data_IF_190185282501
#
_entry.id   IF_190185282501
#
_cell.length_a   1.000
_cell.length_b   1.000
_cell.length_c   1.000
_cell.angle_alpha   90.00
_cell.angle_beta   90.00
_cell.angle_gamma   90.00
#
_symmetry.space_group_name_H-M   'P 1'
#
loop_
_entity.id
_entity.type
_entity.pdbx_description
1 polymer ?
#
# COMPACT_ATOMS: atom_id res chain seq x y z
N UNK A 1 1.39 -19.87 -17.54
CA UNK A 1 1.40 -19.62 -19.09
C UNK A 1 -0.30 -19.60 -18.86
N UNK A 2 -1.36 -20.91 -18.94
CA UNK A 2 -1.73 -21.15 -18.86
C UNK A 2 -3.20 -19.91 -18.40
N UNK A 3 -2.99 -19.77 -17.05
CA UNK A 3 -3.68 -18.78 -16.04
C UNK A 3 -3.77 -17.19 -16.90
N UNK A 4 -2.48 -17.04 -17.74
CA UNK A 4 -2.47 -15.67 -18.84
C UNK A 4 -3.43 -15.76 -19.92
N UNK A 5 -3.11 -16.72 -20.33
CA UNK A 5 -4.21 -17.17 -21.54
C UNK A 5 -5.59 -17.38 -21.36
N UNK A 6 -6.39 -17.67 -20.31
CA UNK A 6 -7.59 -17.70 -20.12
C UNK A 6 -8.39 -16.46 -19.49
N UNK A 7 -7.31 -15.52 -19.00
CA UNK A 7 -7.98 -14.03 -18.50
C UNK A 7 -7.92 -13.59 -19.91
N UNK A 8 -6.46 -13.47 -20.70
CA UNK A 8 -6.76 -13.08 -21.77
C UNK A 8 -7.63 -13.00 -23.11
N UNK A 9 -8.65 -14.50 -23.38
CA UNK A 9 -9.55 -15.00 -24.15
C UNK A 9 -10.64 -14.09 -23.39
N UNK A 10 -10.93 -13.92 -22.18
CA UNK A 10 -12.32 -13.29 -21.72
C UNK A 10 -12.32 -11.69 -22.50
N UNK A 11 -10.50 -10.84 -22.16
CA UNK A 11 -10.11 -9.85 -22.62
C UNK A 11 -10.68 -9.70 -23.96
N UNK A 12 -10.44 -10.76 -24.68
CA UNK A 12 -10.56 -10.58 -26.58
C UNK A 12 -12.03 -10.35 -26.87
N UNK A 13 -12.55 -11.28 -25.79
CA UNK A 13 -14.27 -10.88 -26.06
C UNK A 13 -14.70 -9.89 -25.53
N UNK A 14 -14.16 -8.84 -24.94
CA UNK A 14 -14.93 -7.85 -24.25
C UNK A 14 -14.59 -6.97 -25.26
N UNK A 15 -13.27 -6.78 -25.65
CA UNK A 15 -12.62 -5.99 -27.01
C UNK A 15 -13.77 -6.39 -28.02
N UNK A 16 -14.10 -7.54 -28.53
CA UNK A 16 -15.05 -7.80 -29.67
C UNK A 16 -16.01 -6.98 -29.61
N UNK A 17 -16.40 -7.25 -28.24
CA UNK A 17 -17.85 -6.92 -28.07
C UNK A 17 -18.21 -5.53 -27.74
N UNK A 18 -17.07 -4.83 -27.27
CA UNK A 18 -17.24 -3.34 -27.33
C UNK A 18 -16.95 -2.69 -28.44
N UNK A 19 -15.92 -3.40 -29.13
CA UNK A 19 -15.72 -2.91 -30.91
C UNK A 19 -17.33 -2.55 -31.47
N UNK A 20 -17.74 -3.89 -31.57
CA UNK A 20 -19.14 -4.65 -32.48
C UNK A 20 -20.25 -2.94 -32.19
N UNK A 21 -19.90 -2.85 -30.53
CA UNK A 21 -21.02 -1.73 -30.21
C UNK A 21 -20.53 -0.16 -30.74
N UNK A 22 -19.43 -0.05 -30.33
CA UNK A 22 -18.85 1.42 -30.92
C UNK A 22 -19.18 1.34 -32.42
N UNK A 23 -18.56 0.80 -32.71
CA UNK A 23 -19.41 0.49 -34.93
C UNK A 23 -20.20 0.76 -35.00
N UNK A 24 -21.40 0.21 -34.43
CA UNK A 24 -22.52 0.04 -34.64
C UNK A 24 -23.23 1.50 -34.39
N UNK A 25 -22.73 2.06 -32.93
CA UNK A 25 -22.99 3.14 -32.46
C UNK A 25 -22.62 4.57 -33.42
N UNK A 26 -21.46 5.10 -33.54
CA UNK A 26 -20.97 5.65 -34.58
C UNK A 26 -21.57 5.51 -36.05
N UNK A 27 -22.15 4.44 -36.07
CA UNK A 27 -22.54 4.93 -37.73
C UNK A 27 -23.90 4.90 -37.11
N UNK A 28 -25.26 4.63 -36.50
CA UNK A 28 -26.27 5.03 -36.09
C UNK A 28 -26.07 6.39 -35.79
N UNK A 29 -25.16 7.13 -34.92
CA UNK A 29 -25.64 8.33 -34.65
C UNK A 29 -25.12 9.67 -35.31
N UNK A 30 -24.17 9.06 -36.35
CA UNK A 30 -23.61 9.38 -37.67
C UNK A 30 -25.44 9.74 -38.53
N UNK A 31 -25.76 9.00 -39.26
CA UNK A 31 -26.67 9.11 -39.18
C UNK A 31 -27.94 9.68 -38.95
N UNK A 32 -28.12 9.66 -37.36
CA UNK A 32 -29.14 10.35 -37.32
C UNK A 32 -28.89 11.76 -36.86
N UNK A 33 -27.61 12.30 -36.99
CA UNK A 33 -26.86 13.72 -36.85
C UNK A 33 -27.05 14.27 -38.34
N UNK A 34 -26.94 13.50 -39.50
CA UNK A 34 -26.55 14.23 -40.80
C UNK A 34 -28.42 14.18 -41.05
N UNK A 35 -29.61 13.28 -40.49
CA UNK A 35 -31.00 13.05 -41.10
C UNK A 35 -31.09 14.82 -40.30
N UNK A 36 -30.96 15.08 -38.97
CA UNK A 36 -31.50 15.86 -37.91
C UNK A 36 -30.61 16.98 -38.90
N UNK A 37 -29.89 17.10 -39.11
CA UNK A 37 -29.04 18.33 -39.54
C UNK A 37 -29.72 18.76 -40.78
N UNK A 38 -30.29 17.70 -41.97
CA UNK A 38 -30.66 17.92 -43.47
C UNK A 38 -32.13 18.30 -42.87
N UNK A 39 -32.92 17.84 -42.05
CA UNK A 39 -34.16 18.24 -41.71
C UNK A 39 -34.24 20.30 -40.94
N UNK A 40 -33.25 20.54 -40.27
CA UNK A 40 -32.43 21.68 -40.20
C UNK A 40 -32.51 22.96 -40.86
N UNK A 41 -31.67 22.00 -41.61
CA UNK A 41 -31.16 23.11 -43.04
C UNK A 41 -32.63 23.52 -43.82
N UNK A 42 -33.99 22.20 -44.36
CA UNK A 42 -34.72 22.53 -45.31
C UNK A 42 -35.37 23.26 -44.38
N UNK A 43 -35.86 23.34 -42.92
CA UNK A 43 -36.86 24.31 -42.26
C UNK A 43 -36.08 25.75 -42.18
N UNK A 44 -34.69 26.17 -42.40
CA UNK A 44 -34.00 27.39 -42.07
C UNK A 44 -34.19 27.88 -43.98
N UNK A 45 -34.36 27.13 -44.86
CA UNK A 45 -34.44 27.56 -46.13
C UNK A 45 -36.25 27.83 -46.65
N UNK A 46 -37.35 28.21 -45.05
CA UNK A 46 -38.65 28.31 -45.21
C UNK A 46 -39.06 29.88 -45.06
N UNK A 47 -39.89 30.49 -45.40
CA UNK A 47 -39.79 31.74 -45.41
C UNK A 47 -40.44 32.01 -43.46
N UNK A 48 -40.31 33.03 -42.84
CA UNK A 48 -40.40 33.43 -41.89
C UNK A 48 -41.84 33.08 -40.79
N UNK A 49 -42.79 33.11 -42.12
CA UNK A 49 -43.87 32.72 -41.62
C UNK A 49 -44.78 31.29 -41.88
N UNK A 50 -44.07 30.60 -42.22
CA UNK A 50 -44.10 28.67 -42.75
C UNK A 50 -44.74 28.17 -41.92
N UNK A 51 -45.69 27.91 -41.80
CA UNK A 51 -46.53 26.91 -40.78
C UNK A 51 -46.03 25.81 -41.01
N UNK A 52 -45.69 24.79 -40.70
CA UNK A 52 -45.07 23.35 -40.58
C UNK A 52 -46.64 22.29 -41.36
N UNK A 53 -45.98 21.93 -42.50
CA UNK A 53 -46.88 21.05 -43.12
C UNK A 53 -47.37 19.58 -42.63
N UNK A 54 -48.93 19.10 -42.61
CA UNK A 54 -48.75 18.04 -42.01
C UNK A 54 -47.79 16.48 -42.17
N UNK A 55 -47.04 16.58 -43.58
CA UNK A 55 -46.23 16.22 -43.78
C UNK A 55 -44.55 16.46 -43.03
N UNK A 56 -44.93 17.46 -42.70
CA UNK A 56 -43.10 17.44 -42.22
C UNK A 56 -43.31 17.65 -40.66
N UNK A 57 -44.48 17.63 -39.97
CA UNK A 57 -45.16 16.97 -38.37
C UNK A 57 -44.96 15.93 -38.75
N UNK A 58 -45.44 14.95 -39.21
CA UNK A 58 -45.18 13.47 -39.46
C UNK A 58 -43.94 13.02 -39.58
N UNK A 59 -42.59 13.23 -40.26
CA UNK A 59 -41.30 13.27 -40.81
C UNK A 59 -40.54 13.59 -39.03
N UNK A 60 -40.95 15.46 -39.01
CA UNK A 60 -40.27 15.19 -37.16
C UNK A 60 -40.55 13.65 -36.36
N UNK A 61 -41.41 13.73 -36.32
CA UNK A 61 -42.29 12.65 -35.08
C UNK A 61 -41.27 11.63 -35.08
N UNK A 62 -41.43 11.01 -36.74
CA UNK A 62 -40.66 9.80 -37.19
C UNK A 62 -39.28 10.28 -36.19
N UNK A 63 -38.41 11.41 -37.11
CA UNK A 63 -37.04 11.53 -36.66
C UNK A 63 -37.09 11.26 -34.68
N UNK A 64 -37.99 12.13 -34.44
CA UNK A 64 -37.09 12.27 -32.59
C UNK A 64 -38.21 10.87 -32.33
N UNK A 65 -38.58 10.19 -33.02
CA UNK A 65 -38.97 8.45 -31.96
C UNK A 65 -37.91 7.71 -32.07
N UNK A 66 -37.18 7.85 -33.86
CA UNK A 66 -36.30 6.95 -34.01
C UNK A 66 -34.47 7.56 -33.18
N UNK A 67 -34.61 8.75 -32.49
CA UNK A 67 -33.61 9.33 -31.71
C UNK A 67 -33.63 8.25 -30.43
N UNK A 68 -35.17 8.64 -30.12
CA UNK A 68 -35.38 7.98 -28.85
C UNK A 68 -34.83 6.32 -28.36
N UNK A 69 -35.50 5.89 -29.39
CA UNK A 69 -35.66 4.13 -30.17
C UNK A 69 -33.66 3.52 -30.02
N UNK A 70 -33.05 4.78 -30.73
CA UNK A 70 -31.44 4.72 -30.97
C UNK A 70 -30.60 4.63 -29.15
N UNK A 71 -31.17 5.59 -28.74
CA UNK A 71 -30.41 6.29 -27.31
C UNK A 71 -30.66 4.89 -26.36
N UNK A 72 -32.16 4.82 -25.98
CA UNK A 72 -32.63 3.50 -25.43
C UNK A 72 -31.44 2.35 -25.54
N UNK A 73 -31.77 1.58 -27.23
CA UNK A 73 -30.80 0.57 -27.75
C UNK A 73 -29.50 1.06 -26.75
N UNK A 74 -28.64 1.78 -27.17
CA UNK A 74 -27.22 2.02 -26.64
C UNK A 74 -26.93 1.92 -25.00
N UNK A 75 -28.03 2.67 -24.49
CA UNK A 75 -28.25 2.52 -22.73
C UNK A 75 -28.23 0.75 -22.58
N UNK A 76 -28.78 -0.02 -23.85
CA UNK A 76 -29.45 -1.19 -23.20
C UNK A 76 -27.78 -1.76 -23.86
N UNK A 77 -27.38 -1.73 -24.86
CA UNK A 77 -25.97 -2.51 -25.25
C UNK A 77 -24.89 -2.26 -23.99
N UNK A 78 -24.62 -1.03 -23.61
CA UNK A 78 -23.89 -0.20 -22.85
C UNK A 78 -24.10 -1.37 -21.47
N UNK A 79 -25.08 -1.76 -20.74
CA UNK A 79 -25.80 -1.84 -19.70
C UNK A 79 -24.98 -3.40 -19.70
N UNK A 80 -25.15 -4.40 -21.09
CA UNK A 80 -25.31 -5.83 -21.32
C UNK A 80 -23.67 -5.41 -21.47
N UNK A 81 -22.94 -5.07 -21.92
CA UNK A 81 -21.22 -4.93 -21.28
C UNK A 81 -21.07 -5.29 -20.37
N UNK A 82 -21.60 -5.00 -19.15
CA UNK A 82 -21.35 -5.57 -17.58
C UNK A 82 -21.05 -6.63 -17.90
N UNK A 83 -21.82 -7.51 -17.90
CA UNK A 83 -22.05 -8.97 -17.86
C UNK A 83 -20.45 -8.93 -18.64
N UNK A 84 -19.87 -8.65 -19.75
CA UNK A 84 -18.60 -9.14 -20.17
C UNK A 84 -17.47 -8.72 -19.55
N UNK A 85 -17.23 -7.81 -18.89
CA UNK A 85 -16.38 -7.55 -18.64
C UNK A 85 -16.43 -8.25 -16.69
N UNK A 86 -17.31 -8.29 -16.32
CA UNK A 86 -17.41 -9.17 -15.15
C UNK A 86 -17.13 -10.51 -15.13
N UNK A 87 -16.77 -11.41 -16.36
CA UNK A 87 -16.35 -12.42 -16.64
C UNK A 87 -14.93 -12.40 -16.46
N UNK A 88 -14.29 -11.13 -17.06
CA UNK A 88 -12.95 -11.07 -16.81
C UNK A 88 -12.43 -11.34 -15.72
N UNK A 89 -12.74 -10.25 -14.27
CA UNK A 89 -12.88 -10.00 -13.23
C UNK A 89 -12.31 -11.49 -12.67
N UNK A 90 -13.80 -12.37 -13.04
CA UNK A 90 -13.85 -13.67 -12.34
C UNK A 90 -12.90 -14.34 -13.12
N UNK A 91 -12.64 -14.82 -14.26
CA UNK A 91 -11.72 -15.60 -14.75
C UNK A 91 -10.01 -14.95 -14.22
N UNK A 92 -9.41 -13.48 -13.91
CA UNK A 92 -8.78 -13.41 -12.90
C UNK A 92 -8.78 -14.12 -11.24
N UNK A 93 -9.45 -13.94 -11.07
CA UNK A 93 -10.39 -14.62 -9.38
C UNK A 93 -9.79 -16.03 -9.86
N UNK A 94 -10.27 -16.99 -10.48
CA UNK A 94 -10.08 -18.43 -10.97
C UNK A 94 -8.61 -19.36 -11.11
N UNK A 95 -8.10 -18.09 -11.69
CA UNK A 95 -6.60 -18.65 -12.22
C UNK A 95 -5.44 -17.82 -11.50
N UNK A 96 -5.43 -17.04 -10.79
CA UNK A 96 -4.37 -16.26 -9.87
C UNK A 96 -5.00 -16.79 -8.50
N UNK A 97 -4.24 -16.90 -7.47
CA UNK A 97 -4.03 -17.30 -6.17
C UNK A 97 -3.81 -16.04 -5.32
N UNK A 98 -4.48 -15.71 -4.50
CA UNK A 98 -4.06 -14.77 -3.71
C UNK A 98 -3.35 -14.73 -2.31
N UNK A 99 -3.19 -16.11 -2.13
CA UNK A 99 -2.22 -16.45 -1.19
C UNK A 99 -0.13 -16.81 -2.10
N UNK A 100 0.27 -15.74 -1.24
CA UNK A 100 1.46 -15.52 -2.52
C UNK A 100 2.32 -16.60 -0.71
N UNK A 101 1.92 -17.26 -0.12
CA UNK A 101 2.83 -18.71 0.37
C UNK A 101 3.66 -19.45 -0.27
N UNK A 102 3.32 -19.64 -1.64
CA UNK A 102 3.96 -20.11 -2.52
C UNK A 102 5.05 -19.07 -2.98
N UNK A 103 5.28 -17.97 -2.80
CA UNK A 103 6.02 -16.89 -3.11
C UNK A 103 7.62 -17.28 -1.91
N UNK A 104 6.95 -17.88 -0.85
CA UNK A 104 8.11 -17.99 0.25
C UNK A 104 8.53 -19.66 0.07
N UNK A 105 9.82 -19.25 0.13
CA UNK A 105 10.94 -20.48 -0.21
C UNK A 105 10.86 -21.36 0.66
N UNK A 106 10.24 -22.42 0.89
CA UNK A 106 10.16 -23.26 2.39
C UNK A 106 11.36 -23.80 2.65
N UNK A 107 12.60 -23.91 1.73
CA UNK A 107 13.74 -24.42 1.72
C UNK A 107 14.72 -23.25 2.70
N UNK A 108 14.18 -21.98 2.92
CA UNK A 108 15.06 -20.59 3.16
C UNK A 108 15.76 -20.31 4.50
N UNK A 109 14.59 -21.75 5.47
CA UNK A 109 15.23 -21.89 6.60
C UNK A 109 15.44 -23.29 6.73
N UNK A 110 16.20 -23.87 5.50
CA UNK A 110 16.17 -25.59 6.02
C UNK A 110 17.35 -25.72 5.96
N UNK A 111 18.19 -27.04 6.68
CA UNK A 111 19.81 -26.74 7.41
C UNK A 111 19.60 -26.45 8.52
N UNK A 112 20.28 -27.30 9.06
CA UNK A 112 20.76 -27.25 10.55
C UNK A 112 22.03 -25.90 10.40
N UNK A 113 22.65 -25.77 9.83
CA UNK A 113 23.70 -24.15 9.85
C UNK A 113 22.28 -23.20 9.65
N UNK A 114 21.74 -23.15 8.99
CA UNK A 114 20.71 -21.81 9.02
C UNK A 114 19.88 -21.88 10.02
N UNK A 115 19.15 -22.47 10.87
CA UNK A 115 18.08 -22.93 12.18
C UNK A 115 19.24 -22.91 12.92
N UNK A 116 20.91 -23.03 13.17
CA UNK A 116 21.69 -22.17 14.27
C UNK A 116 21.54 -20.73 14.24
N UNK A 117 21.81 -20.04 12.89
CA UNK A 117 22.10 -18.47 12.57
C UNK A 117 20.66 -18.07 12.86
N UNK A 118 19.51 -18.85 12.82
CA UNK A 118 18.36 -18.09 13.38
C UNK A 118 17.79 -17.85 14.62
N UNK A 119 18.21 -19.19 15.58
CA UNK A 119 18.42 -19.59 16.86
C UNK A 119 19.54 -18.32 17.17
N UNK A 120 20.66 -17.69 16.83
CA UNK A 120 21.59 -16.98 17.07
C UNK A 120 21.44 -15.73 17.05
N UNK A 121 20.21 -15.28 15.61
CA UNK A 121 19.84 -14.09 16.21
C UNK A 121 18.59 -13.51 17.10
N UNK A 122 17.61 -14.70 17.45
CA UNK A 122 17.04 -14.45 18.37
C UNK A 122 17.73 -14.66 19.89
N UNK A 123 18.32 -15.22 20.21
CA UNK A 123 19.19 -14.92 21.17
C UNK A 123 19.81 -13.89 21.11
N UNK A 124 20.48 -13.40 20.38
CA UNK A 124 21.24 -11.97 20.26
C UNK A 124 19.76 -10.82 20.61
N UNK A 125 18.21 -10.89 20.20
CA UNK A 125 17.32 -10.11 20.42
C UNK A 125 16.53 -9.85 22.01
N UNK A 126 16.71 -11.54 22.56
CA UNK A 126 16.72 -11.60 23.86
C UNK A 126 17.62 -10.81 25.12
N UNK A 127 18.84 -10.90 24.18
CA UNK A 127 19.81 -10.22 25.40
C UNK A 127 19.68 -8.64 24.66
N UNK A 128 19.08 -8.28 23.66
CA UNK A 128 18.99 -6.42 23.39
C UNK A 128 17.96 -6.24 24.36
N UNK A 129 16.82 -7.03 24.65
CA UNK A 129 15.62 -6.90 25.37
C UNK A 129 15.68 -6.92 26.58
N UNK A 130 17.14 -7.22 26.93
CA UNK A 130 17.48 -7.51 28.77
C UNK A 130 16.51 -9.15 29.16
N UNK A 131 16.07 -9.69 28.21
CA UNK A 131 15.62 -11.09 28.90
C UNK A 131 16.60 -12.51 28.86
N UNK A 132 17.45 -12.22 29.96
CA UNK A 132 18.62 -13.32 29.85
C UNK A 132 18.47 -14.15 30.21
N UNK A 133 17.95 -14.84 31.27
CA UNK A 133 17.02 -15.96 31.19
C UNK A 133 16.62 -16.83 30.07
N UNK A 134 16.05 -16.10 29.42
CA UNK A 134 15.12 -16.83 27.93
C UNK A 134 16.52 -16.86 27.46
N UNK A 135 17.10 -15.74 26.66
CA UNK A 135 18.42 -16.26 26.15
C UNK A 135 19.25 -16.98 26.27
N UNK A 136 19.49 -17.57 27.62
CA UNK A 136 20.71 -18.29 28.16
C UNK A 136 19.66 -20.15 27.34
N UNK A 137 18.35 -19.87 28.12
CA UNK A 137 17.68 -20.83 27.99
C UNK A 137 17.50 -21.66 26.46
N UNK A 138 17.13 -20.74 25.59
CA UNK A 138 17.21 -21.11 24.12
C UNK A 138 18.78 -21.08 23.27
N UNK A 139 19.86 -20.58 24.01
CA UNK A 139 20.82 -20.46 23.72
C UNK A 139 21.42 -22.42 24.13
N UNK A 140 21.01 -22.95 25.37
CA UNK A 140 21.22 -24.27 25.99
C UNK A 140 20.20 -24.72 25.03
N UNK A 141 19.45 -24.94 24.60
CA UNK A 141 18.15 -25.88 24.04
C UNK A 141 19.18 -25.80 22.52
N UNK A 142 19.29 -24.84 21.84
CA UNK A 142 20.00 -24.67 20.36
C UNK A 142 21.66 -25.23 20.34
N UNK A 143 22.27 -25.62 21.73
CA UNK A 143 23.42 -25.90 21.63
C UNK A 143 24.82 -24.43 20.78
N UNK A 144 24.13 -23.68 20.68
CA UNK A 144 24.66 -22.74 20.89
C UNK A 144 25.74 -21.92 21.73
N UNK A 145 27.44 -22.13 21.15
CA UNK A 145 28.22 -21.15 21.81
C UNK A 145 28.37 -19.89 21.84
N UNK A 146 27.70 -19.12 22.63
CA UNK A 146 27.48 -17.84 22.95
C UNK A 146 28.66 -17.62 23.72
N UNK A 147 29.88 -17.29 22.61
CA UNK A 147 30.72 -15.87 23.59
C UNK A 147 30.46 -15.05 24.59
N UNK A 148 30.96 -14.55 25.69
CA UNK A 148 30.21 -14.00 26.79
C UNK A 148 30.75 -12.50 26.33
N UNK A 149 31.82 -12.42 24.91
CA UNK A 149 31.94 -11.18 24.83
C UNK A 149 30.80 -10.48 24.00
N UNK A 150 30.36 -11.22 23.68
CA UNK A 150 28.71 -10.84 23.01
C UNK A 150 27.72 -10.28 24.05
N UNK A 151 27.52 -10.99 25.34
CA UNK A 151 26.20 -10.71 25.98
C UNK A 151 26.99 -9.46 27.03
N UNK A 152 28.38 -9.42 27.12
CA UNK A 152 28.39 -8.30 28.05
C UNK A 152 27.84 -6.90 28.18
N UNK A 153 27.95 -6.46 26.38
CA UNK A 153 27.43 -5.25 25.91
C UNK A 153 25.79 -4.95 26.46
N UNK A 154 24.95 -6.08 26.04
CA UNK A 154 23.65 -6.01 26.63
C UNK A 154 23.70 -5.71 27.67
N UNK A 155 24.36 -6.84 28.48
CA UNK A 155 23.92 -6.73 30.11
C UNK A 155 24.57 -5.12 30.91
N UNK A 156 25.56 -4.59 30.21
CA UNK A 156 25.65 -3.15 30.53
C UNK A 156 24.89 -2.34 30.34
N UNK A 157 24.13 -2.59 28.84
CA UNK A 157 22.86 -1.88 28.31
C UNK A 157 21.79 -1.83 29.21
N UNK A 158 21.03 -3.10 29.68
CA UNK A 158 20.49 -3.20 30.20
C UNK A 158 20.61 -2.88 31.74
N UNK A 159 21.74 -3.05 31.86
CA UNK A 159 21.67 -2.04 34.07
C UNK A 159 21.76 -0.80 33.53
N UNK A 160 22.32 0.29 32.42
CA UNK A 160 21.70 1.73 32.37
C UNK A 160 20.53 1.96 31.85
N UNK A 161 19.56 1.16 31.19
CA UNK A 161 18.10 0.92 30.90
C UNK A 161 17.28 0.85 32.20
N UNK A 162 17.59 -0.08 33.30
CA UNK A 162 17.21 -0.19 34.48
C UNK A 162 17.24 0.96 35.44
N UNK A 163 18.36 1.39 35.57
CA UNK A 163 19.23 2.71 36.48
C UNK A 163 18.05 4.04 35.79
N UNK A 164 17.77 3.99 34.27
CA UNK A 164 17.61 5.09 33.75
C UNK A 164 15.65 4.79 34.14
N UNK A 165 15.37 3.73 34.09
CA UNK A 165 13.82 3.92 34.61
C UNK A 165 13.72 4.22 36.38
N UNK A 166 14.38 3.67 36.73
CA UNK A 166 14.57 4.44 38.56
C UNK A 166 14.93 5.93 38.59
N UNK A 167 15.53 6.42 37.20
CA UNK A 167 15.53 7.73 37.40
C UNK A 167 17.04 8.30 37.68
N UNK A 168 17.86 7.10 37.74
CA UNK A 168 18.63 7.47 38.26
C UNK A 168 19.93 7.13 36.52
N UNK A 169 20.49 8.27 36.69
CA UNK A 169 21.11 8.87 35.37
C UNK A 169 22.41 8.59 35.36
N UNK A 170 23.07 8.19 36.96
CA UNK A 170 24.60 8.13 37.29
C UNK A 170 25.24 6.94 35.77
N UNK A 171 25.19 5.68 35.88
CA UNK A 171 25.58 4.86 35.31
C UNK A 171 25.63 5.03 33.31
N UNK A 172 24.23 5.93 33.37
CA UNK A 172 24.20 6.52 31.77
C UNK A 172 25.21 7.98 31.32
N UNK A 173 25.40 8.70 32.18
CA UNK A 173 25.99 9.55 32.10
C UNK A 173 28.04 9.03 32.36
N UNK A 174 28.20 8.01 33.29
CA UNK A 174 29.42 7.39 33.55
C UNK A 174 29.79 6.41 31.77
N UNK A 175 28.92 5.49 31.37
CA UNK A 175 29.33 5.07 30.30
C UNK A 175 29.51 6.27 29.03
N UNK A 176 28.27 7.22 28.95
CA UNK A 176 28.85 8.13 27.88
C UNK A 176 30.18 8.67 27.70
N UNK A 177 30.74 9.36 29.28
CA UNK A 177 32.27 9.61 29.69
C UNK A 177 33.29 8.59 28.97
N UNK A 178 32.79 7.30 29.36
CA UNK A 178 33.91 6.42 29.00
C UNK A 178 33.48 6.29 27.68
N UNK A 179 32.88 6.41 27.06
CA UNK A 179 32.64 6.51 25.63
C UNK A 179 32.71 7.26 24.28
N UNK A 180 33.59 8.92 25.07
CA UNK A 180 33.02 9.78 24.75
C UNK A 180 33.25 10.68 23.26
N UNK A 181 34.85 9.34 22.97
CA UNK A 181 35.58 9.58 21.85
C UNK A 181 34.60 8.79 20.51
N UNK A 182 34.05 7.52 20.95
CA UNK A 182 33.55 6.69 20.13
C UNK A 182 32.56 7.94 19.74
N UNK A 183 31.72 8.08 20.87
CA UNK A 183 30.16 8.91 20.38
C UNK A 183 30.35 10.14 19.39
N UNK A 184 31.33 10.84 19.63
CA UNK A 184 31.96 12.40 18.84
C UNK A 184 32.23 12.12 17.37
N UNK A 185 32.98 10.92 17.20
CA UNK A 185 32.92 10.08 15.61
C UNK A 185 32.00 9.32 15.28
N UNK A 186 30.93 9.76 15.63
CA UNK A 186 29.51 9.44 15.20
C UNK A 186 28.31 10.20 14.99
N UNK A 187 28.94 11.95 15.55
CA UNK A 187 28.53 12.85 15.94
C UNK A 187 26.99 12.54 16.82
N UNK A 188 26.69 11.70 17.67
CA UNK A 188 25.78 11.37 18.85
C UNK A 188 25.97 12.00 19.59
N UNK A 189 24.62 12.82 20.10
CA UNK A 189 24.53 14.20 20.68
C UNK A 189 23.86 13.06 22.50
N UNK A 190 24.17 12.26 22.00
CA UNK A 190 23.87 11.22 23.60
C UNK A 190 24.16 11.51 24.80
N UNK A 191 25.50 12.08 24.94
CA UNK A 191 25.69 12.37 25.94
C UNK A 191 25.30 13.72 26.69
N UNK A 192 25.15 14.91 25.49
CA UNK A 192 24.36 16.65 26.03
C UNK A 192 23.14 16.10 26.49
N UNK A 193 22.40 15.07 25.68
CA UNK A 193 21.03 14.95 26.36
C UNK A 193 21.00 14.12 27.61
N UNK A 194 22.07 13.49 28.05
CA UNK A 194 21.83 13.09 29.32
C UNK A 194 22.55 14.02 30.04
N UNK A 195 23.11 15.01 30.42
CA UNK A 195 23.35 16.10 30.78
C UNK A 195 22.03 17.17 30.84
N UNK A 196 21.54 17.09 29.59
CA UNK A 196 19.91 18.11 29.83
C UNK A 196 19.28 17.26 30.71
N UNK A 197 19.21 16.45 30.76
CA UNK A 197 18.08 15.25 31.86
C UNK A 197 18.45 15.67 32.83
N UNK A 198 19.59 15.47 33.25
CA UNK A 198 20.51 15.72 34.78
C UNK A 198 20.18 17.29 35.05
N UNK A 199 20.08 18.30 34.37
CA UNK A 199 19.85 19.59 34.66
C UNK A 199 18.44 19.48 34.62
N UNK A 200 17.38 19.63 34.53
CA UNK A 200 16.00 19.63 34.31
C UNK A 200 15.40 18.51 35.65
N UNK A 201 16.54 17.32 35.94
CA UNK A 201 16.09 16.52 37.18
C UNK A 201 16.82 17.59 38.43
N UNK A 202 17.67 18.26 38.31
CA UNK A 202 18.29 19.37 39.32
C UNK A 202 16.97 20.68 39.50
N UNK A 203 16.86 20.86 38.36
CA UNK A 203 15.38 22.14 38.52
C UNK A 203 14.43 21.70 38.84
N UNK A 204 13.67 20.31 39.05
CA UNK A 204 12.88 20.13 39.53
C UNK A 204 13.00 19.99 40.84
N UNK A 205 13.97 19.28 41.69
CA UNK A 205 14.47 18.91 43.10
C UNK A 205 14.35 20.87 43.89
N UNK A 206 14.54 22.15 42.99
CA UNK A 206 13.77 23.04 43.48
C UNK A 206 15.29 23.73 44.02
N UNK A 207 15.44 25.05 44.71
CA UNK A 207 16.46 25.93 44.83
C UNK A 207 17.29 25.23 45.66
N UNK A 208 17.29 24.54 46.51
CA UNK A 208 18.63 23.93 47.60
C UNK A 208 19.30 22.99 46.72
N UNK A 209 18.91 22.29 45.07
CA UNK A 209 19.79 21.36 44.32
C UNK A 209 20.68 22.25 43.33
N UNK A 210 20.30 23.78 43.08
CA UNK A 210 21.24 24.89 42.70
C UNK A 210 22.50 24.45 42.69
N UNK A 211 23.54 24.20 43.20
CA UNK A 211 24.81 24.22 43.72
C UNK A 211 25.52 22.71 42.97
N UNK A 212 24.90 21.71 42.80
CA UNK A 212 24.59 20.50 42.26
C UNK A 212 24.60 20.43 40.51
N UNK A 213 24.28 21.92 39.89
CA UNK A 213 24.27 22.17 38.82
C UNK A 213 25.45 23.09 38.17
N UNK A 214 26.49 23.60 38.92
CA UNK A 214 27.59 24.43 38.79
C UNK A 214 29.06 23.15 38.83
#
# INVERSE_FOLDING_TARGET
MEACIAVEREIDKVLTKFGGINDHADRVLLDLTNHIESLKNELNECPPDHELTAAQVVIMKQCMNKVKETVQRLASDHRDLHSTVSKVGKAIDRNFVSDFASTSREDVFAGSEKAMLLNQVICQHFYRQGMLDIAQELAQDAGLKTEDSVKEPFTELNRILDSLKQRDLKPALEWAVAHREALQSQNSILEFKLHQLQFIGLLQQGVMSQNEAI
#
